data_IF_092873401873
#
_entry.id   IF_092873401873
#
_cell.length_a   1.000
_cell.length_b   1.000
_cell.length_c   1.000
_cell.angle_alpha   90.00
_cell.angle_beta   90.00
_cell.angle_gamma   90.00
#
_symmetry.space_group_name_H-M   'P 1'
#
loop_
_entity.id
_entity.type
_entity.pdbx_description
1 polymer ?
#
# COMPACT_ATOMS: atom_id res chain seq x y z
N UNK A 1 -4.49 14.76 14.34
CA UNK A 1 -3.27 14.97 13.56
C UNK A 1 -3.44 13.43 13.09
N UNK A 2 -4.07 13.68 11.89
CA UNK A 2 -5.02 13.20 10.87
C UNK A 2 -3.75 12.49 10.10
N UNK A 3 -2.64 11.31 10.53
CA UNK A 3 -2.10 10.99 9.42
C UNK A 3 -2.87 10.14 8.55
N UNK A 4 -3.16 10.53 7.36
CA UNK A 4 -3.52 10.02 5.96
C UNK A 4 -3.17 8.69 5.45
N UNK A 5 -4.42 7.64 5.61
CA UNK A 5 -3.76 6.31 5.06
C UNK A 5 -2.85 6.28 4.10
N UNK A 6 -2.94 7.36 3.30
CA UNK A 6 -1.43 7.05 2.46
C UNK A 6 -0.33 7.11 2.85
N UNK A 7 -0.48 7.51 4.38
CA UNK A 7 1.45 8.45 4.62
C UNK A 7 1.60 6.74 5.07
N UNK A 8 0.81 6.26 5.53
CA UNK A 8 1.18 5.12 6.07
C UNK A 8 1.79 3.68 5.29
N UNK A 9 1.16 3.79 4.19
CA UNK A 9 1.93 2.96 2.99
C UNK A 9 3.47 3.44 2.50
N UNK A 10 3.50 4.48 2.38
CA UNK A 10 4.08 5.79 1.91
C UNK A 10 5.65 5.24 2.65
N UNK A 11 5.44 5.61 3.99
CA UNK A 11 6.74 5.36 4.71
C UNK A 11 6.75 4.21 5.01
N UNK A 12 6.14 3.10 5.30
CA UNK A 12 6.53 1.42 5.08
C UNK A 12 7.21 1.52 4.03
N UNK A 13 7.04 1.73 2.36
CA UNK A 13 7.76 1.78 1.52
C UNK A 13 8.94 1.98 1.43
N UNK A 14 9.16 3.42 1.72
CA UNK A 14 10.16 4.25 1.97
C UNK A 14 11.32 3.30 2.73
N UNK A 15 11.04 3.03 4.12
CA UNK A 15 11.53 2.13 5.30
C UNK A 15 11.93 1.21 4.31
N UNK A 16 10.96 0.07 4.49
CA UNK A 16 11.87 -1.28 3.50
C UNK A 16 12.51 -1.04 2.18
N UNK A 17 13.01 0.06 1.24
CA UNK A 17 13.51 0.07 0.21
C UNK A 17 15.04 0.68 0.83
N UNK A 18 14.93 1.35 1.29
CA UNK A 18 16.21 2.10 2.19
C UNK A 18 16.91 1.18 3.25
N UNK A 19 16.23 0.49 4.00
CA UNK A 19 16.88 -0.50 4.59
C UNK A 19 16.92 -1.95 3.73
N UNK A 20 16.38 -2.32 3.06
CA UNK A 20 16.34 -3.77 2.34
C UNK A 20 16.86 -3.66 1.10
N UNK A 21 16.82 -2.66 0.42
CA UNK A 21 17.76 -2.48 -1.02
C UNK A 21 16.97 -3.56 -1.95
N UNK A 22 15.35 -4.14 -2.25
CA UNK A 22 15.03 -4.76 -3.00
C UNK A 22 14.61 -4.21 -4.35
N UNK A 23 15.42 -5.48 -5.29
CA UNK A 23 15.07 -4.83 -7.02
C UNK A 23 13.42 -4.65 -7.39
N UNK A 24 12.56 -5.36 -6.46
CA UNK A 24 10.97 -4.62 -6.54
C UNK A 24 10.38 -4.84 -5.04
N UNK A 25 9.48 -3.79 -5.01
CA UNK A 25 8.65 -3.11 -3.51
C UNK A 25 7.17 -3.41 -4.10
N UNK A 26 6.28 -3.83 -3.52
CA UNK A 26 5.20 -3.28 -3.97
C UNK A 26 4.27 -3.56 -1.90
N UNK A 27 3.89 -2.38 -1.48
CA UNK A 27 2.64 -2.11 -0.32
C UNK A 27 1.85 -1.89 -0.55
N UNK A 28 0.54 -3.13 0.08
CA UNK A 28 -0.94 -2.34 0.23
C UNK A 28 -1.19 -2.46 1.55
N UNK A 29 -2.36 -1.24 2.06
CA UNK A 29 -2.86 -1.80 2.99
C UNK A 29 -4.48 -1.65 2.99
N UNK A 30 -4.99 -2.82 3.71
CA UNK A 30 -6.35 -2.93 3.71
C UNK A 30 -6.92 -1.95 4.95
N UNK A 31 -7.41 -1.23 5.02
CA UNK A 31 -7.71 -0.44 6.40
C UNK A 31 -9.28 -0.66 6.34
N UNK A 32 -10.02 -0.95 7.32
CA UNK A 32 -11.71 -0.95 7.47
C UNK A 32 -12.35 0.38 7.19
N UNK A 33 -13.11 0.10 6.85
CA UNK A 33 -14.12 1.05 6.21
C UNK A 33 -14.52 2.15 7.53
N UNK A 34 -14.54 3.37 7.07
CA UNK A 34 -15.21 4.17 7.96
C UNK A 34 -16.40 5.15 7.14
N UNK A 35 -17.43 5.17 7.64
CA UNK A 35 -18.57 5.62 6.77
C UNK A 35 -19.25 5.31 5.79
N UNK A 36 -18.54 3.68 5.54
CA UNK A 36 -18.93 3.21 3.71
C UNK A 36 -17.76 3.41 2.86
N UNK A 37 -16.64 3.90 2.96
CA UNK A 37 -15.62 4.45 1.93
C UNK A 37 -14.82 3.24 2.11
N UNK A 38 -14.13 2.60 1.07
CA UNK A 38 -12.98 1.85 1.33
C UNK A 38 -11.83 2.41 0.73
N UNK A 39 -10.35 2.33 1.46
CA UNK A 39 -9.48 3.40 1.29
C UNK A 39 -8.07 1.98 1.29
N UNK A 40 -7.63 1.41 0.16
CA UNK A 40 -6.47 0.54 0.10
C UNK A 40 -5.91 1.37 -0.83
N UNK A 41 -5.16 1.94 0.20
CA UNK A 41 -3.70 3.02 -0.78
C UNK A 41 -2.69 1.51 -1.20
N UNK A 42 -1.95 1.76 -2.45
CA UNK A 42 -0.90 0.92 -2.57
C UNK A 42 0.15 1.83 -3.21
N UNK A 43 1.68 0.74 -3.30
CA UNK A 43 2.32 1.96 -3.45
C UNK A 43 3.08 0.51 -3.97
N UNK A 44 3.77 1.07 -5.44
CA UNK A 44 4.60 -0.44 -6.05
C UNK A 44 5.77 0.64 -6.44
N UNK A 45 7.06 -0.54 -6.84
CA UNK A 45 8.41 0.02 -7.79
C UNK A 45 8.06 -0.10 -9.02
N UNK A 46 6.61 -1.22 -8.83
CA UNK A 46 6.38 -1.63 -10.84
C UNK A 46 5.76 -0.97 -11.28
N UNK A 47 5.61 -0.07 -12.47
CA UNK A 47 4.81 0.97 -13.02
C UNK A 47 3.92 -0.12 -13.46
N UNK A 48 3.74 -1.17 -14.10
CA UNK A 48 3.34 -1.67 -14.93
C UNK A 48 2.40 -3.37 -13.66
N UNK A 49 2.23 -2.65 -12.12
CA UNK A 49 1.30 -3.60 -11.21
C UNK A 49 0.24 -3.69 -11.76
N UNK A 50 -0.37 -4.94 -11.93
CA UNK A 50 -1.69 -5.59 -11.91
C UNK A 50 -2.08 -5.47 -10.53
N UNK A 51 -3.26 -4.16 -10.37
CA UNK A 51 -3.98 -3.94 -9.21
C UNK A 51 -5.54 -5.28 -9.27
N UNK A 52 -5.60 -6.22 -10.35
CA UNK A 52 -6.53 -6.62 -9.72
C UNK A 52 -6.12 -8.42 -8.93
N UNK A 53 -4.56 -8.07 -8.76
CA UNK A 53 -4.27 -9.49 -7.63
C UNK A 53 -4.73 -9.10 -6.55
N UNK A 54 -4.86 -7.74 -6.44
CA UNK A 54 -5.00 -7.34 -4.88
C UNK A 54 -6.33 -7.24 -4.59
N UNK A 55 -7.00 -7.29 -5.44
CA UNK A 55 -8.74 -7.05 -5.19
C UNK A 55 -8.98 -8.81 -4.82
N UNK A 56 -8.06 -9.79 -4.78
CA UNK A 56 -8.83 -11.35 -4.39
C UNK A 56 -8.10 -11.07 -2.86
N UNK A 57 -7.42 -10.60 -2.65
CA UNK A 57 -6.93 -10.66 -0.80
C UNK A 57 -7.91 -9.69 -0.10
N UNK A 58 -8.99 -9.41 -0.36
CA UNK A 58 -10.22 -8.69 0.45
C UNK A 58 -10.96 -10.00 1.24
N UNK A 59 -10.75 -9.72 2.73
CA UNK A 59 -11.52 -10.30 3.64
C UNK A 59 -13.25 -10.30 2.67
#
# INVERSE_FOLDING_TARGET
>A
MQAFHEECVEKIFVDITEFCQPDDLTVTANYMRRGGIELNPLRSSIKEFNREILREIKQ
#
